data_IF_965738013929
#
_entry.id   IF_965738013929
#
_cell.length_a   1.000
_cell.length_b   1.000
_cell.length_c   1.000
_cell.angle_alpha   90.00
_cell.angle_beta   90.00
_cell.angle_gamma   90.00
#
_symmetry.space_group_name_H-M   'P 1'
#
loop_
_entity.id
_entity.type
_entity.pdbx_description
1 polymer ?
#
# COMPACT_ATOMS: atom_id res chain seq x y z
N UNK A 1 -22.54 13.11 -13.55
CA UNK A 1 -22.23 11.80 -12.16
C UNK A 1 -21.44 11.17 -12.70
N UNK A 2 -20.28 11.02 -11.83
CA UNK A 2 -19.04 10.30 -12.00
C UNK A 2 -19.17 8.77 -10.74
N UNK A 3 -19.20 7.71 -11.69
CA UNK A 3 -19.45 6.50 -10.89
C UNK A 3 -17.96 6.23 -10.28
N UNK A 4 -18.02 5.56 -8.89
CA UNK A 4 -17.13 5.13 -8.88
C UNK A 4 -16.81 3.32 -8.84
N UNK A 5 -15.66 2.89 -9.36
CA UNK A 5 -15.54 1.35 -9.86
C UNK A 5 -15.46 1.03 -8.62
N UNK A 6 -16.05 0.44 -8.32
CA UNK A 6 -16.00 -1.17 -6.79
C UNK A 6 -15.34 -2.51 -7.38
N UNK A 7 -14.58 -2.40 -7.60
CA UNK A 7 -13.60 -3.69 -8.30
C UNK A 7 -13.57 -4.74 -7.05
N UNK A 8 -15.22 -5.33 -7.12
CA UNK A 8 -15.73 -6.54 -6.50
C UNK A 8 -14.96 -7.75 -7.00
N UNK A 9 -13.85 -8.37 -5.70
CA UNK A 9 -13.18 -9.43 -6.57
C UNK A 9 -14.52 -10.71 -5.90
N UNK A 10 -14.84 -10.77 -7.22
CA UNK A 10 -15.68 -12.49 -7.46
C UNK A 10 -14.65 -13.18 -8.01
N UNK A 11 -14.25 -14.63 -7.44
CA UNK A 11 -13.74 -15.41 -7.74
C UNK A 11 -14.70 -16.23 -8.80
N UNK A 12 -14.25 -15.45 -9.84
CA UNK A 12 -15.35 -15.76 -11.23
C UNK A 12 -14.51 -14.94 -12.57
N UNK A 13 -13.38 -15.25 -13.36
CA UNK A 13 -13.04 -15.15 -14.25
C UNK A 13 -14.13 -15.03 -15.22
N UNK A 14 -14.71 -13.86 -15.83
CA UNK A 14 -14.35 -13.62 -17.28
C UNK A 14 -15.02 -12.42 -17.48
N UNK A 15 -14.51 -11.80 -18.72
CA UNK A 15 -14.63 -10.59 -19.64
C UNK A 15 -14.45 -9.29 -19.03
N UNK A 16 -13.37 -9.17 -18.80
CA UNK A 16 -13.24 -7.72 -19.18
C UNK A 16 -11.95 -7.64 -20.38
N UNK A 17 -11.58 -6.76 -21.25
CA UNK A 17 -10.14 -6.35 -21.48
C UNK A 17 -9.14 -5.31 -20.79
N UNK A 18 -8.54 -6.17 -19.59
CA UNK A 18 -7.75 -5.86 -19.05
C UNK A 18 -6.59 -6.10 -19.37
N UNK A 19 -6.22 -4.91 -19.27
CA UNK A 19 -4.29 -5.42 -20.04
C UNK A 19 -3.97 -6.10 -18.83
N UNK A 20 -3.45 -7.38 -18.95
CA UNK A 20 -3.26 -8.42 -17.46
C UNK A 20 -1.94 -7.91 -16.91
N UNK A 21 -2.49 -7.09 -16.06
CA UNK A 21 -1.25 -6.66 -14.95
C UNK A 21 -0.59 -8.05 -14.47
N UNK A 22 -0.09 -8.27 -15.06
CA UNK A 22 0.90 -9.94 -14.53
C UNK A 22 1.28 -9.04 -13.17
N UNK A 23 0.87 -9.72 -12.57
CA UNK A 23 1.00 -10.00 -10.72
C UNK A 23 2.18 -10.87 -10.66
N UNK A 24 2.69 -10.10 -10.37
CA UNK A 24 4.72 -10.26 -9.96
C UNK A 24 4.31 -12.29 -8.78
N UNK A 25 3.32 -11.86 -7.71
CA UNK A 25 2.73 -12.53 -7.14
C UNK A 25 1.85 -13.18 -7.24
N UNK A 26 1.06 -14.64 -6.61
CA UNK A 26 0.08 -14.92 -6.79
C UNK A 26 -0.89 -14.98 -5.46
N UNK A 27 -0.13 -14.66 -4.45
CA UNK A 27 -0.67 -13.84 -2.93
C UNK A 27 -0.29 -12.99 -2.40
N UNK A 28 -0.87 -12.38 -1.77
CA UNK A 28 -0.44 -10.98 -0.75
C UNK A 28 -0.74 -11.28 0.46
N UNK A 29 0.35 -10.60 1.86
CA UNK A 29 -0.03 -10.56 2.99
C UNK A 29 -0.77 -9.94 3.25
N UNK A 30 -2.06 -10.42 3.76
CA UNK A 30 -2.93 -9.65 4.58
C UNK A 30 -2.83 -9.51 5.78
N UNK A 31 -4.05 -8.63 6.23
CA UNK A 31 -4.08 -8.02 7.70
C UNK A 31 -4.31 -9.12 8.40
N UNK A 32 -3.26 -9.98 9.40
CA UNK A 32 -2.55 -10.91 10.19
C UNK A 32 -3.43 -10.60 11.78
N UNK A 33 -3.18 -9.02 12.33
CA UNK A 33 -3.07 -8.54 13.31
C UNK A 33 -2.64 -6.96 13.56
N UNK A 34 -2.95 -5.97 14.28
CA UNK A 34 -2.93 -5.05 14.01
C UNK A 34 -1.55 -4.62 14.04
N UNK A 35 -0.83 -5.47 15.31
CA UNK A 35 0.86 -4.60 15.24
C UNK A 35 1.52 -5.71 14.21
N UNK A 36 1.17 -6.84 13.80
CA UNK A 36 1.88 -7.84 13.21
C UNK A 36 2.36 -7.25 12.02
N UNK A 37 1.56 -6.99 10.79
CA UNK A 37 1.21 -6.67 9.63
C UNK A 37 2.16 -5.16 9.21
N UNK A 38 1.87 -4.43 10.31
CA UNK A 38 1.71 -2.83 9.93
C UNK A 38 3.45 -2.52 9.14
N UNK A 39 4.44 -2.84 9.51
CA UNK A 39 5.74 -2.40 8.88
C UNK A 39 5.76 -3.76 7.78
N UNK A 40 5.23 -4.66 7.22
CA UNK A 40 5.46 -5.63 6.13
C UNK A 40 6.21 -5.11 4.94
N UNK A 41 5.08 -4.05 5.04
CA UNK A 41 5.55 -2.93 3.42
C UNK A 41 7.05 -2.91 3.37
N UNK A 42 7.60 -2.31 4.53
CA UNK A 42 8.94 -2.46 4.83
C UNK A 42 10.01 -3.27 4.24
N UNK A 43 9.29 -4.44 4.53
CA UNK A 43 10.14 -5.83 4.53
C UNK A 43 10.19 -6.39 3.10
N UNK A 44 8.64 -6.67 2.60
CA UNK A 44 8.40 -7.40 1.60
C UNK A 44 8.18 -6.62 -0.18
N UNK A 45 7.79 -5.15 -0.11
CA UNK A 45 7.31 -4.24 -1.07
C UNK A 45 8.48 -4.75 -2.42
N UNK A 46 10.10 -4.15 -2.03
CA UNK A 46 11.04 -4.57 -3.11
C UNK A 46 11.47 -5.47 -3.71
N UNK A 47 10.61 -6.69 -3.14
CA UNK A 47 10.82 -8.01 -3.80
C UNK A 47 9.42 -7.85 -4.57
N UNK A 48 7.99 -7.32 -4.65
CA UNK A 48 7.06 -7.04 -5.48
C UNK A 48 5.31 -7.98 -4.74
N UNK A 49 5.94 -7.80 -3.34
CA UNK A 49 5.05 -8.76 -2.70
C UNK A 49 3.66 -7.39 -2.24
N UNK A 50 2.51 -7.50 -1.88
CA UNK A 50 1.57 -7.25 -2.29
C UNK A 50 1.40 -7.13 -0.43
N UNK A 51 1.50 -6.53 0.29
CA UNK A 51 0.71 -6.25 1.74
C UNK A 51 0.08 -5.10 2.22
N UNK A 52 -0.66 -5.83 3.26
CA UNK A 52 -1.92 -4.52 3.45
C UNK A 52 -1.68 -4.16 5.19
N UNK A 53 -1.68 -3.27 5.59
CA UNK A 53 -2.03 -2.64 6.59
C UNK A 53 -2.97 -2.07 7.34
N UNK A 54 -3.14 -2.30 8.50
CA UNK A 54 -4.04 -1.96 9.27
C UNK A 54 -4.30 -0.75 9.83
N UNK A 55 -5.23 -0.12 9.40
CA UNK A 55 -5.51 1.69 10.30
C UNK A 55 -6.28 1.64 11.53
N UNK A 56 -6.17 0.64 12.19
CA UNK A 56 -7.32 0.94 13.39
C UNK A 56 -6.50 1.61 14.38
N UNK A 57 -5.27 1.64 14.81
CA UNK A 57 -4.76 1.90 15.78
C UNK A 57 -3.99 3.20 15.74
N UNK A 58 -4.04 4.47 15.91
CA UNK A 58 -3.30 5.12 15.40
C UNK A 58 -2.10 5.51 16.40
N UNK A 59 -2.08 5.08 17.83
CA UNK A 59 -0.89 4.88 18.45
C UNK A 59 0.28 4.03 18.25
N UNK A 60 -0.02 3.24 17.55
CA UNK A 60 0.82 2.32 17.12
C UNK A 60 1.80 2.32 16.09
N UNK A 61 0.56 3.16 15.16
CA UNK A 61 1.36 4.14 13.65
C UNK A 61 1.82 5.23 14.09
N UNK A 62 1.78 5.81 15.26
CA UNK A 62 2.85 6.84 15.73
C UNK A 62 4.07 6.47 16.14
N UNK A 63 3.95 5.16 17.34
CA UNK A 63 4.61 5.10 17.86
C UNK A 63 6.06 4.51 16.90
N UNK A 64 5.68 3.81 16.00
CA UNK A 64 6.16 3.08 14.63
C UNK A 64 6.69 4.02 13.84
N UNK A 65 6.07 5.34 13.48
CA UNK A 65 6.81 6.67 12.85
C UNK A 65 7.70 7.05 13.49
N UNK A 66 7.94 7.15 14.92
CA UNK A 66 8.77 7.89 15.88
C UNK A 66 10.47 6.49 15.35
N UNK A 67 9.79 5.31 15.90
CA UNK A 67 11.18 4.67 15.77
C UNK A 67 11.80 4.46 14.16
N UNK A 68 10.67 4.28 13.27
CA UNK A 68 11.49 4.36 11.87
C UNK A 68 12.28 5.69 11.63
N UNK A 69 11.22 6.89 12.13
CA UNK A 69 12.09 8.06 11.54
C UNK A 69 13.52 8.15 12.13
N UNK A 70 13.73 7.79 13.41
CA UNK A 70 14.85 7.76 14.39
C UNK A 70 15.78 6.53 13.48
N UNK A 71 15.63 5.87 13.08
CA UNK A 71 16.30 4.45 12.33
C UNK A 71 16.41 4.84 11.55
N UNK A 72 16.11 5.75 9.97
CA UNK A 72 16.06 6.54 9.06
C UNK A 72 16.67 7.61 8.66
N UNK A 73 16.93 8.09 9.96
CA UNK A 73 17.33 9.76 9.92
C UNK A 73 16.68 10.97 9.47
N UNK A 74 15.20 10.06 9.36
CA UNK A 74 14.12 11.07 9.08
C UNK A 74 13.55 12.34 10.26
N UNK A 75 12.95 13.49 9.42
CA UNK A 75 12.52 14.28 10.08
C UNK A 75 11.38 14.05 10.56
N UNK A 76 11.46 14.06 12.27
CA UNK A 76 10.23 13.33 12.81
C UNK A 76 9.72 15.07 14.12
N UNK A 77 7.98 15.22 13.92
CA UNK A 77 7.65 15.97 14.58
C UNK A 77 5.90 15.14 14.93
N UNK A 78 6.54 15.31 16.00
CA UNK A 78 5.51 14.33 16.99
C UNK A 78 4.22 15.47 16.95
N UNK A 79 2.71 14.11 16.41
CA UNK A 79 1.65 14.25 16.59
C UNK A 79 0.79 14.62 17.80
N UNK A 80 0.31 14.60 18.48
CA UNK A 80 0.21 14.80 19.57
C UNK A 80 -1.89 15.08 19.91
N UNK A 81 -2.30 14.36 20.55
CA UNK A 81 -4.01 14.22 20.21
C UNK A 81 -4.67 15.79 20.63
N UNK A 82 -3.80 16.67 21.14
CA UNK A 82 -3.75 17.77 21.31
C UNK A 82 -4.01 18.67 19.63
N UNK A 83 -3.36 18.24 18.94
CA UNK A 83 -3.59 18.56 17.25
C UNK A 83 -5.00 18.56 16.58
N UNK A 84 -5.46 19.18 16.27
CA UNK A 84 -6.74 18.67 15.81
C UNK A 84 -6.82 18.05 14.54
N UNK A 85 -7.16 16.78 14.34
CA UNK A 85 -7.65 15.99 13.09
C UNK A 85 -6.29 15.05 13.51
N UNK A 86 -5.60 14.65 14.85
CA UNK A 86 -4.62 14.07 15.18
C UNK A 86 -4.24 12.83 14.56
N UNK A 87 -5.83 12.11 14.28
CA UNK A 87 -5.39 10.75 14.02
C UNK A 87 -5.53 10.69 12.62
N UNK A 88 -6.38 11.57 11.87
CA UNK A 88 -5.55 11.38 10.42
C UNK A 88 -4.49 11.78 9.87
N UNK A 89 -3.72 12.69 10.39
CA UNK A 89 -2.90 13.43 10.72
C UNK A 89 -1.38 11.95 10.43
N UNK A 90 -1.52 11.36 11.76
CA UNK A 90 -0.48 10.03 12.49
C UNK A 90 -0.65 9.08 11.11
N UNK A 91 -1.81 8.72 10.74
CA UNK A 91 -2.13 7.76 9.48
C UNK A 91 -1.75 8.37 8.10
N UNK A 92 -1.97 9.37 7.67
CA UNK A 92 -1.40 9.77 6.78
C UNK A 92 0.44 10.45 6.98
N UNK A 93 0.58 10.52 7.93
CA UNK A 93 2.14 11.04 7.95
C UNK A 93 3.08 9.55 7.91
N UNK A 94 2.31 8.53 9.03
CA UNK A 94 3.05 7.21 8.87
C UNK A 94 2.75 6.61 7.46
N UNK A 95 1.76 6.29 6.80
CA UNK A 95 1.85 6.05 5.35
C UNK A 95 2.76 6.86 4.17
N UNK A 96 3.00 7.99 4.41
CA UNK A 96 4.17 8.68 3.58
C UNK A 96 5.47 8.60 3.62
N UNK A 97 5.81 8.04 5.22
CA UNK A 97 6.88 7.52 5.57
C UNK A 97 7.18 5.98 5.09
N UNK A 98 6.37 5.22 5.16
CA UNK A 98 6.58 3.87 4.99
C UNK A 98 6.49 4.13 3.56
N UNK A 99 6.07 4.97 2.35
CA UNK A 99 5.95 4.63 1.37
C UNK A 99 7.48 5.42 0.67
N UNK A 100 8.31 6.39 1.60
CA UNK A 100 9.51 7.06 0.93
C UNK A 100 10.29 5.99 1.32
N UNK A 101 10.57 5.24 2.78
CA UNK A 101 11.23 4.33 2.58
C UNK A 101 11.46 2.89 1.96
N UNK A 102 9.85 2.34 1.75
CA UNK A 102 9.73 1.09 0.55
C UNK A 102 10.32 2.03 -0.66
N UNK A 103 9.80 2.74 -1.46
CA UNK A 103 10.79 2.96 -2.49
C UNK A 103 12.10 3.37 -2.63
N UNK A 104 12.92 4.20 -1.50
CA UNK A 104 14.18 4.25 -1.58
C UNK A 104 14.97 3.03 -1.49
N UNK A 105 14.42 1.58 -0.79
CA UNK A 105 14.80 0.25 -0.65
C UNK A 105 14.66 -0.16 -2.48
N UNK A 106 13.54 0.24 -2.76
CA UNK A 106 13.60 -0.54 -4.60
C UNK A 106 14.30 0.09 -5.35
N UNK A 107 14.63 0.91 -4.97
CA UNK A 107 15.64 1.82 -6.16
C UNK A 107 17.68 1.47 -5.55
N UNK A 108 17.11 1.47 -4.80
CA UNK A 108 18.54 1.11 -3.85
C UNK A 108 18.87 -0.58 -4.72
N UNK A 109 17.73 -1.55 -4.24
CA UNK A 109 17.78 -2.63 -4.79
C UNK A 109 18.06 -2.60 -6.54
N UNK A 110 17.37 -1.91 -7.63
CA UNK A 110 17.57 -1.68 -8.61
C UNK A 110 19.05 -0.99 -9.31
N UNK A 111 19.67 -0.54 -8.51
CA UNK A 111 20.47 0.13 -8.33
C UNK A 111 22.15 -1.04 -8.03
N UNK A 112 21.63 -1.48 -7.03
CA UNK A 112 22.85 -2.09 -6.77
C UNK A 112 23.32 -3.49 -7.83
N UNK A 113 22.94 -3.39 -8.31
CA UNK A 113 23.44 -4.50 -9.98
C UNK A 113 24.58 -4.47 -10.61
N UNK A 114 25.20 -2.78 -10.23
CA UNK A 114 26.55 -2.62 -10.20
C UNK A 114 27.73 -3.66 -9.54
N UNK A 115 27.22 -3.88 -8.44
CA UNK A 115 28.15 -4.26 -7.44
C UNK A 115 27.63 -5.54 -6.55
N UNK A 116 27.04 -6.15 -7.15
CA UNK A 116 26.26 -7.37 -6.31
C UNK A 116 25.21 -8.05 -7.19
N UNK A 117 25.42 -8.64 -8.47
CA UNK A 117 24.54 -9.72 -9.03
C UNK A 117 23.10 -10.22 -8.06
N UNK A 118 23.97 -10.45 -6.78
CA UNK A 118 23.35 -11.09 -5.96
C UNK A 118 21.43 -10.40 -5.58
N UNK A 119 21.37 -9.10 -5.48
CA UNK A 119 20.39 -8.37 -5.14
C UNK A 119 19.25 -8.71 -6.56
N UNK A 120 19.36 -9.03 -7.68
CA UNK A 120 18.72 -9.13 -8.16
C UNK A 120 18.38 -10.51 -8.46
N UNK A 121 19.10 -11.47 -7.97
CA UNK A 121 18.95 -12.92 -7.51
C UNK A 121 18.12 -13.07 -5.98
N UNK A 122 17.98 -12.37 -4.99
CA UNK A 122 17.72 -12.21 -4.02
C UNK A 122 16.19 -12.29 -4.24
N UNK A 123 15.27 -11.03 -5.41
CA UNK A 123 14.58 -10.56 -6.00
C UNK A 123 14.04 -12.04 -6.80
N UNK A 124 14.50 -12.04 -7.56
CA UNK A 124 14.12 -13.31 -8.34
C UNK A 124 14.08 -14.68 -7.37
N UNK A 125 14.55 -14.80 -6.35
CA UNK A 125 14.49 -16.43 -5.13
C UNK A 125 13.25 -16.22 -4.65
N UNK A 126 12.68 -14.86 -4.63
CA UNK A 126 11.02 -14.46 -4.23
C UNK A 126 9.82 -14.96 -4.98
N UNK A 127 10.39 -14.49 -6.03
CA UNK A 127 9.49 -15.38 -7.18
C UNK A 127 9.36 -16.55 -7.48
N UNK A 128 7.84 -16.63 -7.59
CA UNK A 128 7.38 -18.06 -8.37
C UNK A 128 8.06 -18.66 -9.29
N UNK A 129 8.37 -20.16 -9.17
CA UNK A 129 9.07 -20.81 -10.05
C UNK A 129 8.73 -20.72 -11.59
N UNK A 130 7.69 -20.79 -11.50
CA UNK A 130 6.45 -20.20 -12.68
C UNK A 130 6.59 -19.19 -13.48
N UNK A 131 7.04 -18.25 -12.50
CA UNK A 131 6.67 -16.56 -13.26
C UNK A 131 7.56 -16.47 -14.18
N UNK A 132 7.27 -15.46 -15.19
CA UNK A 132 7.52 -15.52 -16.54
C UNK A 132 9.32 -14.15 -16.46
N UNK A 133 9.15 -13.89 -15.35
CA UNK A 133 10.13 -12.67 -15.08
C UNK A 133 11.32 -13.65 -15.10
N UNK A 134 10.94 -14.43 -14.02
CA UNK A 134 12.14 -15.06 -13.56
C UNK A 134 12.65 -16.29 -14.90
N UNK A 135 11.70 -16.85 -15.82
CA UNK A 135 12.10 -17.30 -17.00
C UNK A 135 12.47 -16.73 -17.99
N UNK A 136 12.21 -15.14 -18.35
CA UNK A 136 13.05 -14.24 -19.12
C UNK A 136 14.39 -13.97 -18.95
N UNK A 137 14.67 -13.60 -17.21
CA UNK A 137 15.84 -13.08 -16.76
C UNK A 137 16.83 -14.43 -16.93
N UNK A 138 16.64 -15.24 -17.12
CA UNK A 138 17.13 -17.19 -17.05
C UNK A 138 17.46 -17.55 -18.62
N UNK A 139 17.02 -16.82 -19.38
CA UNK A 139 16.85 -16.80 -20.73
C UNK A 139 18.32 -15.57 -21.56
N UNK A 140 17.93 -14.63 -20.42
CA UNK A 140 19.10 -13.32 -20.37
C UNK A 140 20.52 -13.88 -20.40
N UNK A 141 20.55 -14.62 -18.68
CA UNK A 141 21.68 -14.82 -18.44
C UNK A 141 22.60 -15.82 -18.87
N UNK A 142 21.78 -16.76 -20.00
CA UNK A 142 22.62 -17.41 -21.04
C UNK A 142 22.95 -17.26 -22.25
N UNK A 143 22.70 -16.09 -22.28
CA UNK A 143 23.13 -14.92 -23.63
C UNK A 143 24.30 -14.22 -22.93
N UNK A 144 25.39 -13.95 -23.50
CA UNK A 144 26.63 -12.91 -23.24
C UNK A 144 26.42 -11.35 -23.36
N UNK A 145 25.16 -10.72 -21.73
CA UNK A 145 25.07 -9.38 -21.84
C UNK A 145 25.54 -8.79 -21.09
N UNK A 146 25.90 -6.96 -21.19
CA UNK A 146 26.41 -6.57 -19.91
C UNK A 146 25.94 -6.01 -18.88
N UNK A 147 26.04 -5.78 -18.15
CA UNK A 147 25.98 -5.16 -16.84
C UNK A 147 24.55 -4.34 -17.01
N UNK A 148 24.82 -3.40 -17.87
CA UNK A 148 24.05 -2.36 -18.94
C UNK A 148 22.38 -2.37 -18.82
N UNK A 149 22.24 -3.84 -19.64
CA UNK A 149 21.50 -4.59 -20.26
C UNK A 149 20.56 -5.05 -18.87
N UNK A 150 21.24 -5.75 -17.80
CA UNK A 150 20.77 -6.36 -16.65
C UNK A 150 19.67 -5.04 -15.75
N UNK A 151 20.98 -3.73 -16.04
CA UNK A 151 20.36 -2.98 -14.92
C UNK A 151 19.04 -2.34 -15.92
N UNK A 152 19.08 -2.13 -17.36
CA UNK A 152 17.94 -1.85 -17.63
C UNK A 152 16.40 -2.75 -18.26
N UNK A 153 16.70 -4.03 -18.09
CA UNK A 153 16.22 -5.11 -17.84
C UNK A 153 15.54 -4.95 -16.59
N UNK A 154 15.80 -4.66 -15.14
CA UNK A 154 15.57 -5.04 -13.89
C UNK A 154 14.30 -3.42 -14.01
N UNK A 155 15.10 -2.32 -14.81
CA UNK A 155 14.17 -1.12 -14.31
C UNK A 155 12.67 -1.37 -15.13
N UNK A 156 13.01 -1.91 -16.16
CA UNK A 156 11.87 -2.12 -17.28
C UNK A 156 10.91 -3.34 -16.65
N UNK A 157 11.62 -4.44 -16.07
CA UNK A 157 10.85 -5.88 -15.59
C UNK A 157 10.31 -6.02 -13.97
N UNK A 158 11.02 -5.12 -12.97
CA UNK A 158 10.72 -5.61 -11.87
C UNK A 158 9.73 -4.60 -11.20
N UNK A 159 8.68 -4.80 -10.66
CA UNK A 159 7.88 -4.05 -9.72
C UNK A 159 7.59 -4.47 -8.52
N UNK A 160 8.03 -3.18 -7.59
CA UNK A 160 7.19 -2.91 -6.33
C UNK A 160 5.77 -3.50 -6.04
N UNK A 161 6.19 -4.37 -4.89
CA UNK A 161 4.49 -5.21 -4.56
C UNK A 161 3.82 -3.61 -3.69
N UNK A 162 2.11 -3.69 -3.46
CA UNK A 162 1.51 -2.34 -3.26
C UNK A 162 1.78 -2.35 -1.97
N UNK A 163 1.30 -1.60 -1.53
CA UNK A 163 1.18 -1.07 0.27
C UNK A 163 -0.22 -0.53 0.27
N UNK A 164 -0.86 -1.56 0.43
CA UNK A 164 -2.56 -1.64 0.49
C UNK A 164 -2.92 -1.18 2.30
N UNK A 165 -4.61 -0.61 2.60
CA UNK A 165 -4.55 -0.29 3.75
C UNK A 165 -5.78 -1.06 4.01
N UNK A 166 -6.04 -1.42 4.98
CA UNK A 166 -7.35 -2.24 5.69
C UNK A 166 -8.21 -1.53 6.67
N UNK A 167 -9.11 -0.74 6.71
CA UNK A 167 -10.21 0.15 7.81
C UNK A 167 -11.23 -0.97 7.83
N UNK A 168 -11.17 -1.63 9.59
CA UNK A 168 -12.49 -2.04 10.48
C UNK A 168 -13.39 -1.35 10.53
N UNK A 169 -14.76 -1.97 9.23
CA UNK A 169 -15.54 -0.81 9.21
C UNK A 169 -16.73 -1.09 10.53
N UNK A 170 -16.59 -2.33 11.25
CA UNK A 170 -17.22 -2.26 12.33
C UNK A 170 -16.83 -1.82 14.06
N UNK A 171 -15.54 -1.02 13.94
CA UNK A 171 -14.69 -0.49 14.97
C UNK A 171 -14.85 1.36 14.93
N UNK A 172 -16.00 1.83 14.25
CA UNK A 172 -16.00 3.04 14.11
C UNK A 172 -16.84 3.39 15.03
N UNK A 173 -15.85 4.21 16.25
CA UNK A 173 -16.05 4.95 17.12
C UNK A 173 -16.41 6.19 17.29
N UNK A 174 -17.03 7.08 17.89
CA UNK A 174 -17.76 8.28 18.32
C UNK A 174 -16.43 8.97 18.41
N UNK A 175 -15.53 10.21 18.37
CA UNK A 175 -14.60 10.69 19.35
C UNK A 175 -15.51 12.04 19.70
N UNK A 176 -14.53 12.30 20.70
CA UNK A 176 -14.92 13.43 21.52
C UNK A 176 -14.05 14.68 21.61
N UNK A 177 -14.08 15.90 22.17
CA UNK A 177 -13.59 16.85 22.19
C UNK A 177 -14.48 17.48 23.23
N UNK A 178 -13.42 17.73 24.62
CA UNK A 178 -14.06 18.94 25.40
C UNK A 178 -15.34 18.11 26.45
N UNK A 179 -15.23 16.69 26.59
CA UNK A 179 -17.09 16.30 26.37
C UNK A 179 -18.08 16.39 25.66
N UNK A 180 -17.96 16.72 24.32
CA UNK A 180 -18.74 16.59 23.45
C UNK A 180 -18.39 15.88 22.63
N UNK A 181 -19.63 14.96 21.85
CA UNK A 181 -19.15 14.27 20.51
C UNK A 181 -18.61 15.48 19.30
N UNK A 182 -17.94 15.05 18.77
CA UNK A 182 -17.43 15.63 17.16
C UNK A 182 -18.34 14.88 16.21
N UNK A 183 -18.22 16.12 15.01
CA UNK A 183 -18.86 15.53 14.11
C UNK A 183 -18.36 13.47 13.53
N UNK A 184 -19.24 13.27 12.40
CA UNK A 184 -18.75 11.73 12.40
C UNK A 184 -17.43 11.38 12.21
N UNK A 185 -17.60 12.69 10.87
CA UNK A 185 -16.14 12.61 10.23
C UNK A 185 -14.85 12.30 10.85
N UNK A 186 -15.12 13.14 12.17
CA UNK A 186 -13.89 12.31 13.39
C UNK A 186 -13.86 11.05 13.96
N UNK A 187 -14.59 10.04 13.75
CA UNK A 187 -14.62 8.87 13.85
C UNK A 187 -13.51 8.02 13.04
N UNK A 188 -13.32 6.91 14.30
CA UNK A 188 -12.08 6.38 13.66
C UNK A 188 -11.93 5.43 12.07
N UNK A 189 -12.82 5.35 11.26
CA UNK A 189 -12.85 4.41 10.48
C UNK A 189 -12.44 6.16 9.37
N UNK A 190 -13.42 6.92 9.20
CA UNK A 190 -13.57 8.38 8.70
C UNK A 190 -12.33 9.10 8.72
N UNK A 191 -11.42 9.06 9.93
CA UNK A 191 -10.61 9.66 10.04
C UNK A 191 -9.06 8.46 9.64
N UNK A 192 -9.82 7.48 9.40
CA UNK A 192 -8.66 6.51 8.22
C UNK A 192 -8.51 6.55 7.36
N UNK A 193 -10.08 6.69 6.81
CA UNK A 193 -10.24 7.05 5.69
C UNK A 193 -9.73 8.20 4.50
N UNK A 194 -9.61 9.13 5.68
CA UNK A 194 -9.17 10.70 5.39
C UNK A 194 -7.47 10.62 5.19
N UNK A 195 -6.67 9.94 6.73
CA UNK A 195 -5.18 9.94 6.21
C UNK A 195 -4.69 8.70 5.20
N UNK A 196 -5.68 8.17 4.95
CA UNK A 196 -5.38 7.35 3.57
C UNK A 196 -5.15 7.66 2.32
N UNK A 197 -6.49 8.92 2.19
CA UNK A 197 -6.67 9.67 1.13
C UNK A 197 -5.96 10.93 0.94
N UNK A 198 -5.62 11.44 2.18
CA UNK A 198 -4.28 12.17 1.67
C UNK A 198 -2.81 11.91 2.00
N UNK A 199 -2.63 10.59 1.75
CA UNK A 199 -1.19 9.76 1.60
C UNK A 199 -0.92 9.70 0.47
N UNK A 200 0.88 9.85 -0.08
CA UNK A 200 1.09 9.74 -0.93
C UNK A 200 1.42 8.72 -1.82
N UNK A 201 0.15 8.01 -1.25
CA UNK A 201 0.40 6.61 -2.02
C UNK A 201 -0.34 6.48 -3.19
N UNK A 202 0.06 5.94 -4.25
CA UNK A 202 -0.36 5.13 -5.35
C UNK A 202 -0.43 3.73 -5.74
N UNK A 203 -1.58 3.88 -6.52
CA UNK A 203 -1.74 2.10 -7.23
C UNK A 203 -2.29 1.52 -5.93
N UNK A 204 -2.84 1.94 -4.59
CA UNK A 204 -3.06 1.01 -3.49
C UNK A 204 -4.12 0.77 -3.48
N UNK A 205 -4.59 -0.05 -2.49
CA UNK A 205 -6.17 -0.33 -2.04
C UNK A 205 -6.72 0.00 -0.71
N UNK A 206 -7.67 0.31 -0.62
CA UNK A 206 -8.30 0.42 0.66
C UNK A 206 -9.34 -1.00 0.73
N UNK A 207 -8.59 -2.05 1.47
CA UNK A 207 -9.76 -3.20 1.88
C UNK A 207 -10.91 -2.52 3.58
N UNK A 208 -11.82 -3.06 2.92
CA UNK A 208 -12.86 -2.52 4.06
C UNK A 208 -13.55 -3.62 4.06
N UNK A 209 -13.14 -4.10 5.74
CA UNK A 209 -13.85 -5.33 6.45
C UNK A 209 -14.75 -5.24 7.28
N UNK A 210 -15.15 -6.82 7.78
CA UNK A 210 -16.37 -6.61 8.30
C UNK A 210 -17.73 -6.06 8.48
N UNK A 211 -18.38 -5.65 7.55
CA UNK A 211 -19.54 -4.99 7.42
C UNK A 211 -19.57 -4.04 6.35
N UNK A 212 -20.98 -3.56 5.94
CA UNK A 212 -20.99 -2.47 5.14
C UNK A 212 -21.24 -1.04 6.30
N UNK A 213 -20.74 -0.32 6.01
CA UNK A 213 -21.11 1.08 6.86
C UNK A 213 -21.39 2.08 5.80
N UNK A 214 -22.55 2.00 5.35
CA UNK A 214 -22.75 3.24 4.63
C UNK A 214 -22.46 4.47 4.49
N UNK A 215 -22.54 4.79 5.89
CA UNK A 215 -21.91 6.78 6.08
C UNK A 215 -20.27 6.88 5.65
N UNK A 216 -19.95 5.31 5.41
CA UNK A 216 -17.83 5.95 5.32
C UNK A 216 -17.92 5.74 3.93
N UNK A 217 -18.99 5.18 3.36
CA UNK A 217 -18.88 4.40 1.55
C UNK A 217 -19.72 6.10 0.91
N UNK A 218 -20.27 6.53 1.31
CA UNK A 218 -20.51 8.30 1.13
C UNK A 218 -19.49 9.24 1.31
N UNK A 219 -19.43 8.77 2.50
CA UNK A 219 -17.69 9.58 2.94
C UNK A 219 -16.34 9.61 1.25
N UNK A 220 -16.84 7.99 0.61
CA UNK A 220 -15.55 7.98 -0.40
C UNK A 220 -15.66 8.68 -1.66
N UNK A 221 -16.76 9.15 -1.51
CA UNK A 221 -17.10 10.19 -2.66
C UNK A 221 -16.54 11.98 -2.63
N UNK A 222 -16.21 12.09 -1.34
CA UNK A 222 -15.47 13.28 -1.67
C UNK A 222 -14.49 13.29 -1.82
N UNK A 223 -13.18 11.80 -1.77
CA UNK A 223 -12.04 11.99 -2.33
C UNK A 223 -12.00 11.42 -4.03
N UNK A 224 -11.58 12.95 -4.71
CA UNK A 224 -10.71 12.08 -6.04
C UNK A 224 -10.18 11.16 -6.08
N UNK A 225 -9.25 10.90 -5.34
CA UNK A 225 -8.15 9.88 -5.53
C UNK A 225 -8.50 8.28 -6.55
N UNK A 226 -10.40 7.91 -5.81
CA UNK A 226 -10.66 7.05 -6.12
C UNK A 226 -11.74 6.84 -7.35
N UNK A 227 -11.42 8.22 -8.27
CA UNK A 227 -12.00 8.12 -9.32
C UNK A 227 -11.14 7.88 -10.60
N UNK A 228 -11.24 7.17 -11.54
CA UNK A 228 -10.61 7.06 -12.52
C UNK A 228 -10.05 8.39 -13.11
N UNK A 229 -8.87 8.68 -13.37
CA UNK A 229 -7.79 9.49 -14.16
C UNK A 229 -8.64 9.47 -15.58
N UNK A 230 -8.24 10.59 -16.45
CA UNK A 230 -8.40 10.45 -18.32
C UNK A 230 -8.20 9.99 -18.76
N UNK A 231 -6.87 8.88 -18.11
CA UNK A 231 -6.37 7.91 -18.79
C UNK A 231 -6.87 6.55 -18.65
N UNK A 232 -8.09 6.66 -17.53
CA UNK A 232 -9.00 5.52 -16.76
C UNK A 232 -8.20 4.79 -15.82
N UNK A 233 -7.40 5.16 -15.31
CA UNK A 233 -6.58 4.83 -14.17
C UNK A 233 -6.92 5.36 -12.51
N UNK A 234 -7.00 4.04 -12.59
CA UNK A 234 -7.43 4.30 -10.57
C UNK A 234 -6.46 4.61 -9.74
N UNK A 235 -6.06 5.50 -8.91
CA UNK A 235 -4.78 5.92 -8.04
C UNK A 235 -4.99 5.21 -7.08
N UNK A 236 -6.30 5.43 -6.55
CA UNK A 236 -6.73 4.25 -5.33
C UNK A 236 -7.75 3.73 -5.62
N UNK A 237 -7.80 2.14 -4.85
CA UNK A 237 -8.80 1.02 -5.34
C UNK A 237 -9.15 0.50 -3.94
N UNK A 238 -10.53 0.59 -4.11
CA UNK A 238 -11.08 -0.30 -3.11
C UNK A 238 -11.55 -1.73 -3.08
N UNK A 239 -11.42 -2.55 -2.32
CA UNK A 239 -11.51 -3.77 -1.98
C UNK A 239 -12.48 -4.09 -0.89
N UNK A 240 -13.73 -4.67 -1.21
CA UNK A 240 -14.42 -5.07 -0.25
C UNK A 240 -14.23 -6.77 0.34
N UNK A 241 -14.06 -6.36 1.17
CA UNK A 241 -13.87 -8.31 1.92
C UNK A 241 -15.55 -8.40 2.25
N UNK A 242 -15.67 -9.52 1.54
CA UNK A 242 -17.60 -9.91 1.83
C UNK A 242 -16.48 -11.31 2.79
N UNK A 243 -17.28 -11.60 3.78
CA UNK A 243 -17.07 -12.75 4.42
C UNK A 243 -18.24 -13.93 4.49
#
# INVERSE_FOLDING_TARGET
>A
MSNIIITVYYKNINSLTIKLMIKTHSFHIPVMGIAYTIDSPLKVSQYGIDSVISLVDDIILEKLRKMYSEKFEMPYKEISNKIDDFRAKRITSYLNMINDIANKKFEELKASVNEKSNSIKEYLNFLPDNSIIKKEFNKLSEKRFTLNDIKNWAKDNLSMGSIDVNIMTKVDKDNYSENKILPKKYNDGHAALRGFSQSNLVNSSLVLSAGLNPRLYTYLEEFEDFYPNKNDQLKKKIVLKVS
#
